data_IF_938180720334
#
_entry.id   IF_938180720334
#
_cell.length_a   1.000
_cell.length_b   1.000
_cell.length_c   1.000
_cell.angle_alpha   90.00
_cell.angle_beta   90.00
_cell.angle_gamma   90.00
#
_symmetry.space_group_name_H-M   'P 1'
#
loop_
_entity.id
_entity.type
_entity.pdbx_description
1 polymer ?
#
# COMPACT_ATOMS: atom_id res chain seq x y z
N UNK A 1 -10.44 -1.01 -4.20
CA UNK A 1 -9.75 -1.99 -3.77
C UNK A 1 -9.77 -2.39 -2.19
N UNK A 2 -10.59 -3.15 -1.64
CA UNK A 2 -10.91 -3.31 0.00
C UNK A 2 -10.05 -4.25 0.36
N UNK A 3 -9.70 -4.33 1.63
CA UNK A 3 -8.98 -5.13 1.95
C UNK A 3 -9.46 -6.77 2.25
N UNK A 4 -11.12 -6.75 1.81
CA UNK A 4 -11.52 -7.88 1.59
C UNK A 4 -11.18 -9.34 1.00
N UNK A 5 -10.52 -8.72 -0.08
CA UNK A 5 -10.35 -9.93 -1.45
C UNK A 5 -8.56 -9.91 -1.32
N UNK A 6 -8.03 -11.30 -1.38
CA UNK A 6 -6.77 -11.28 -2.08
C UNK A 6 -6.48 -10.72 -3.39
N UNK A 7 -5.21 -10.06 -3.77
CA UNK A 7 -4.73 -9.87 -4.74
C UNK A 7 -4.80 -10.65 -5.98
N UNK A 8 -5.46 -10.56 -7.25
CA UNK A 8 -5.69 -11.46 -8.21
C UNK A 8 -4.68 -11.37 -9.07
N UNK A 9 -4.23 -10.26 -9.43
CA UNK A 9 -3.10 -9.51 -10.28
C UNK A 9 -1.87 -8.50 -9.37
N UNK A 10 -0.69 -8.79 -9.94
CA UNK A 10 0.25 -8.18 -9.47
C UNK A 10 1.33 -8.09 -10.69
N UNK A 11 1.69 -6.58 -11.16
CA UNK A 11 2.35 -6.61 -12.20
C UNK A 11 2.16 -7.25 -13.44
N UNK A 12 0.56 -6.88 -13.97
CA UNK A 12 0.12 -7.47 -15.09
C UNK A 12 -0.07 -9.06 -15.45
N UNK A 13 0.62 -9.38 -14.17
CA UNK A 13 0.51 -11.36 -13.95
C UNK A 13 -0.48 -11.96 -13.27
N UNK A 14 -1.17 -12.67 -13.54
CA UNK A 14 -2.17 -13.48 -12.61
C UNK A 14 -1.65 -14.20 -11.46
N UNK A 15 -1.80 -13.85 -10.02
CA UNK A 15 -1.82 -14.49 -8.74
C UNK A 15 -1.91 -15.76 -8.48
N UNK A 16 -2.11 -16.93 -8.20
CA UNK A 16 -2.46 -18.35 -7.70
C UNK A 16 -1.66 -18.61 -6.94
N UNK A 17 -2.04 -19.27 -5.66
CA UNK A 17 -2.20 -19.46 -4.37
C UNK A 17 -0.82 -20.54 -5.07
N UNK A 18 0.23 -20.99 -3.85
CA UNK A 18 1.11 -21.93 -4.79
C UNK A 18 0.92 -23.40 -3.82
N UNK A 19 0.69 -24.31 -4.22
CA UNK A 19 0.29 -25.87 -4.30
C UNK A 19 1.82 -26.78 -4.64
N UNK A 20 2.01 -27.14 -3.28
CA UNK A 20 3.24 -28.25 -3.63
C UNK A 20 3.12 -29.35 -4.95
N UNK A 21 1.70 -29.89 -4.45
CA UNK A 21 0.89 -31.28 -5.48
C UNK A 21 0.99 -30.82 -6.88
N UNK A 22 0.67 -29.55 -6.85
CA UNK A 22 0.53 -28.77 -8.41
C UNK A 22 2.07 -28.21 -8.82
N UNK A 23 3.04 -27.82 -8.55
CA UNK A 23 3.84 -27.11 -8.79
C UNK A 23 3.72 -25.64 -9.50
N UNK A 24 4.95 -25.21 -9.73
CA UNK A 24 5.21 -23.80 -10.42
C UNK A 24 4.36 -24.61 -12.11
N UNK A 25 3.96 -23.80 -12.67
CA UNK A 25 3.22 -23.53 -13.87
C UNK A 25 3.43 -22.18 -14.57
N UNK A 26 3.74 -22.16 -15.29
CA UNK A 26 4.39 -20.97 -16.42
C UNK A 26 5.28 -19.54 -15.41
N UNK A 27 5.90 -20.01 -14.71
CA UNK A 27 6.72 -19.49 -13.35
C UNK A 27 6.86 -17.76 -13.73
N UNK A 28 7.39 -17.56 -14.85
CA UNK A 28 7.72 -16.28 -15.60
C UNK A 28 6.82 -15.30 -15.85
N UNK A 29 5.59 -16.06 -15.94
CA UNK A 29 4.07 -15.66 -15.99
C UNK A 29 3.52 -15.28 -14.76
N UNK A 30 3.52 -16.26 -14.45
CA UNK A 30 2.07 -16.23 -12.96
C UNK A 30 3.14 -16.13 -11.87
N UNK A 31 2.69 -14.95 -10.82
CA UNK A 31 3.00 -14.89 -9.51
C UNK A 31 2.52 -15.58 -8.60
N UNK A 32 3.46 -15.95 -7.61
CA UNK A 32 2.83 -17.66 -6.59
C UNK A 32 2.88 -16.52 -5.11
N UNK A 33 1.50 -16.70 -4.93
CA UNK A 33 0.87 -16.92 -3.24
C UNK A 33 1.55 -17.77 -1.86
N UNK A 34 2.22 -17.59 -1.48
CA UNK A 34 2.50 -18.60 -0.05
C UNK A 34 1.62 -17.73 0.86
N UNK A 35 1.08 -18.51 1.30
CA UNK A 35 0.50 -18.70 2.45
C UNK A 35 0.14 -19.79 3.04
N UNK A 36 -0.63 -19.87 4.29
CA UNK A 36 -1.13 -20.90 5.29
C UNK A 36 -2.70 -20.86 5.18
N UNK A 37 -3.30 -19.81 4.90
CA UNK A 37 -4.71 -19.43 4.83
C UNK A 37 -5.69 -20.68 4.03
N UNK A 38 -5.49 -21.24 3.20
CA UNK A 38 -5.64 -22.34 2.45
C UNK A 38 -5.48 -23.44 3.05
N UNK A 39 -4.74 -24.06 3.95
CA UNK A 39 -5.02 -25.13 4.76
C UNK A 39 -5.66 -25.22 6.11
N UNK A 40 -6.15 -26.01 6.55
CA UNK A 40 -6.79 -26.14 7.78
C UNK A 40 -6.00 -25.66 9.12
N UNK A 41 -7.21 -24.92 9.95
CA UNK A 41 -6.45 -23.66 10.79
C UNK A 41 -6.09 -24.82 11.98
N UNK A 42 -6.10 -26.26 12.11
CA UNK A 42 -5.25 -27.29 12.70
C UNK A 42 -3.90 -28.11 12.17
N UNK A 43 -3.60 -27.52 10.94
CA UNK A 43 -2.46 -27.58 9.91
C UNK A 43 -1.27 -27.56 10.59
N UNK A 44 -0.42 -29.14 10.71
CA UNK A 44 1.08 -28.87 11.38
C UNK A 44 1.91 -27.42 10.42
N UNK A 45 1.58 -28.19 9.22
CA UNK A 45 2.32 -27.38 8.18
C UNK A 45 2.30 -25.54 8.39
N UNK A 46 3.51 -24.72 8.43
CA UNK A 46 3.83 -23.29 8.72
C UNK A 46 4.32 -22.99 7.44
N UNK A 47 4.17 -21.73 7.63
CA UNK A 47 4.54 -20.98 6.02
C UNK A 47 6.18 -20.91 5.44
N UNK A 48 7.06 -21.71 6.65
CA UNK A 48 8.59 -22.04 6.55
C UNK A 48 8.43 -23.41 5.22
N UNK A 49 7.31 -24.28 5.95
CA UNK A 49 7.03 -25.69 5.09
C UNK A 49 6.86 -25.61 3.59
N UNK A 50 6.07 -24.38 3.49
CA UNK A 50 5.52 -23.90 2.12
C UNK A 50 6.77 -23.16 1.29
N UNK A 51 7.40 -21.81 2.12
CA UNK A 51 8.69 -21.42 1.23
C UNK A 51 9.57 -22.47 1.45
N UNK A 52 9.98 -23.40 2.27
CA UNK A 52 10.85 -24.07 1.76
C UNK A 52 10.54 -25.36 0.19
N UNK A 53 8.94 -25.73 0.57
CA UNK A 53 8.64 -26.36 -0.72
C UNK A 53 8.94 -25.61 -1.98
N UNK A 54 8.58 -24.25 -2.11
CA UNK A 54 8.59 -23.41 -2.74
C UNK A 54 9.87 -23.29 -3.46
N UNK A 55 11.06 -23.26 -3.05
CA UNK A 55 12.25 -22.76 -2.92
C UNK A 55 12.62 -24.15 -3.69
N UNK A 56 12.04 -25.37 -2.90
CA UNK A 56 12.91 -26.68 -4.23
C UNK A 56 12.21 -27.03 -5.22
N UNK A 57 11.49 -26.37 -5.88
CA UNK A 57 10.70 -26.48 -6.90
C UNK A 57 11.97 -26.26 -8.51
N UNK A 58 11.99 -26.68 -9.13
CA UNK A 58 13.62 -27.32 -10.35
C UNK A 58 12.99 -25.64 -11.00
N UNK A 59 12.14 -24.48 -10.99
CA UNK A 59 11.98 -23.77 -11.83
C UNK A 59 11.53 -22.54 -11.05
N UNK A 60 12.24 -22.31 -10.23
CA UNK A 60 12.19 -21.48 -9.15
C UNK A 60 12.78 -20.01 -9.26
N UNK A 61 13.88 -20.55 -10.17
CA UNK A 61 14.16 -19.31 -10.48
C UNK A 61 14.01 -18.54 -11.66
N UNK A 62 12.97 -19.17 -12.22
CA UNK A 62 12.15 -17.83 -13.01
C UNK A 62 11.30 -17.43 -12.93
N UNK A 63 10.85 -17.31 -11.54
CA UNK A 63 9.64 -16.60 -10.71
C UNK A 63 10.24 -15.03 -10.81
N UNK A 64 8.83 -14.18 -11.20
CA UNK A 64 9.46 -12.68 -11.25
C UNK A 64 8.99 -11.90 -10.20
N UNK A 65 7.97 -12.84 -9.56
CA UNK A 65 6.80 -12.03 -8.38
C UNK A 65 6.43 -12.87 -7.14
N UNK A 66 6.21 -12.44 -6.15
CA UNK A 66 6.16 -13.32 -4.92
C UNK A 66 5.00 -12.58 -4.36
N UNK A 67 4.01 -13.44 -3.81
CA UNK A 67 3.39 -12.67 -2.72
C UNK A 67 3.14 -13.86 -1.62
N UNK A 68 3.05 -13.16 -0.01
CA UNK A 68 3.05 -13.56 0.69
C UNK A 68 1.79 -13.30 1.76
N UNK A 69 0.61 -13.92 2.02
CA UNK A 69 -0.85 -13.69 2.29
C UNK A 69 -0.40 -14.33 4.16
N UNK A 70 -1.42 -14.88 4.92
CA UNK A 70 -1.37 -15.09 6.23
C UNK A 70 0.30 -16.27 6.07
N UNK A 71 0.98 -15.89 7.07
CA UNK A 71 2.08 -16.28 7.61
C UNK A 71 1.45 -17.29 9.06
N UNK A 72 1.06 -16.82 9.87
CA UNK A 72 0.85 -17.15 10.96
C UNK A 72 -0.51 -17.17 10.76
N UNK A 73 -1.66 -18.36 11.97
CA UNK A 73 -3.06 -17.96 12.00
C UNK A 73 -2.97 -16.83 13.74
N UNK A 74 -2.20 -17.34 14.42
CA UNK A 74 -1.83 -16.35 15.40
C UNK A 74 -1.18 -15.07 15.32
N UNK A 75 -1.71 -14.55 13.95
CA UNK A 75 -1.57 -13.11 13.81
C UNK A 75 -0.71 -11.89 13.82
N UNK A 76 -1.40 -11.76 15.34
CA UNK A 76 -0.62 -10.80 16.11
C UNK A 76 0.31 -11.44 17.49
N UNK A 77 0.78 -12.72 16.98
CA UNK A 77 2.21 -13.38 17.84
C UNK A 77 3.10 -12.88 17.43
N UNK A 78 2.91 -13.34 15.83
CA UNK A 78 4.10 -13.94 15.28
C UNK A 78 4.26 -12.85 14.03
N UNK A 79 5.29 -11.97 14.06
CA UNK A 79 5.64 -10.57 13.14
C UNK A 79 6.44 -11.19 12.08
N UNK A 80 6.26 -10.87 10.83
CA UNK A 80 7.30 -10.83 9.39
C UNK A 80 8.65 -11.15 9.33
N UNK A 81 8.88 -10.72 10.39
CA UNK A 81 10.97 -10.41 10.23
C UNK A 81 11.21 -12.21 9.72
N UNK A 82 10.40 -13.44 9.90
CA UNK A 82 11.00 -14.87 10.05
C UNK A 82 10.95 -15.06 8.64
N UNK A 83 9.75 -14.38 7.88
CA UNK A 83 9.63 -14.56 6.41
C UNK A 83 10.64 -13.45 5.47
N UNK A 84 10.61 -12.41 6.01
CA UNK A 84 11.95 -11.60 5.64
C UNK A 84 12.84 -12.09 5.56
N UNK A 85 13.90 -12.78 6.65
CA UNK A 85 14.69 -13.81 6.33
C UNK A 85 14.74 -14.69 5.79
N UNK A 86 14.19 -15.17 5.38
CA UNK A 86 13.71 -16.22 4.23
C UNK A 86 14.10 -15.92 3.03
N UNK A 87 13.17 -14.74 2.85
CA UNK A 87 13.34 -14.35 0.76
C UNK A 87 14.53 -13.76 1.29
N UNK A 88 15.37 -13.11 1.95
CA UNK A 88 16.97 -12.36 1.70
C UNK A 88 17.97 -14.10 1.52
N UNK A 89 17.34 -15.09 2.85
CA UNK A 89 18.18 -16.43 2.56
C UNK A 89 18.29 -16.64 0.99
N UNK A 90 16.98 -16.31 0.53
CA UNK A 90 16.32 -17.10 -0.70
C UNK A 90 17.24 -16.41 -2.23
N UNK A 91 18.01 -15.44 -1.75
CA UNK A 91 17.71 -14.24 -3.02
C UNK A 91 18.86 -15.18 -4.39
N UNK A 92 19.86 -16.17 -3.96
CA UNK A 92 20.26 -16.67 -4.97
C UNK A 92 19.54 -17.27 -6.12
N UNK A 93 18.17 -18.23 -5.20
CA UNK A 93 17.26 -18.78 -5.83
C UNK A 93 16.71 -18.25 -6.64
N UNK A 94 16.05 -16.85 -5.81
CA UNK A 94 15.58 -16.20 -7.00
C UNK A 94 15.83 -14.65 -7.88
N UNK A 95 17.12 -14.93 -8.52
CA UNK A 95 17.89 -13.85 -9.49
C UNK A 95 17.08 -12.70 -10.45
N UNK A 96 15.71 -12.93 -10.48
CA UNK A 96 14.82 -12.64 -11.60
C UNK A 96 13.50 -11.78 -10.69
N UNK A 97 13.68 -11.85 -9.38
CA UNK A 97 12.33 -11.32 -8.68
C UNK A 97 12.34 -9.96 -8.78
N UNK A 98 11.47 -9.53 -8.90
CA UNK A 98 11.55 -7.95 -9.09
C UNK A 98 10.20 -7.87 -8.32
N UNK A 99 9.10 -8.35 -7.51
CA UNK A 99 8.19 -7.93 -7.81
C UNK A 99 8.02 -8.63 -5.95
N UNK A 100 7.72 -8.06 -5.14
CA UNK A 100 7.18 -8.20 -3.80
C UNK A 100 6.06 -7.74 -3.11
N UNK A 101 5.16 -8.59 -2.79
CA UNK A 101 3.71 -8.17 -1.78
C UNK A 101 3.83 -9.14 -0.63
N UNK A 102 4.23 -8.43 0.65
CA UNK A 102 4.05 -8.74 1.66
C UNK A 102 3.21 -8.83 2.89
N UNK A 103 2.13 -9.94 3.06
CA UNK A 103 0.98 -9.54 4.03
C UNK A 103 0.06 -9.73 3.24
N UNK A 104 -0.68 -9.77 1.86
CA UNK A 104 -1.85 -9.83 1.17
C UNK A 104 -3.06 -11.05 2.18
N UNK A 105 -3.55 -10.36 3.21
CA UNK A 105 -3.81 -10.72 4.34
C UNK A 105 -5.18 -10.35 4.17
N UNK A 106 -6.52 -10.78 4.37
CA UNK A 106 -7.71 -10.80 3.71
C UNK A 106 -8.39 -9.99 5.84
N UNK A 107 -9.31 -8.98 5.66
CA UNK A 107 -10.12 -9.41 7.01
C UNK A 107 -10.70 -10.06 7.67
N UNK A 108 -10.93 -11.11 6.96
CA UNK A 108 -11.31 -12.36 7.17
C UNK A 108 -10.47 -13.37 7.80
N UNK A 109 -9.53 -12.80 7.57
CA UNK A 109 -8.06 -13.79 8.19
C UNK A 109 -7.37 -12.91 9.62
N UNK A 110 -7.16 -11.55 9.17
CA UNK A 110 -6.57 -10.76 10.06
C UNK A 110 -6.83 -9.15 9.80
N UNK A 111 -7.50 -8.61 11.24
CA UNK A 111 -7.80 -7.19 10.80
C UNK A 111 -6.27 -6.90 10.82
N UNK A 112 -6.45 -5.65 9.89
CA UNK A 112 -5.13 -4.90 9.33
C UNK A 112 -4.37 -4.42 10.38
N UNK A 113 -4.75 -3.65 11.41
CA UNK A 113 -4.38 -2.87 12.36
C UNK A 113 -3.35 -4.32 13.38
N UNK A 114 -4.32 -5.59 13.11
CA UNK A 114 -3.09 -6.38 14.62
C UNK A 114 -2.19 -7.07 13.45
N UNK A 115 -2.04 -7.12 11.93
CA UNK A 115 -1.04 -7.83 11.05
C UNK A 115 0.41 -7.51 11.30
N UNK A 116 1.04 -8.26 12.33
CA UNK A 116 2.71 -8.28 12.95
C UNK A 116 3.42 -7.32 11.64
N UNK A 117 3.96 -6.64 10.88
CA UNK A 117 5.02 -6.19 10.46
C UNK A 117 6.62 -6.19 10.48
N UNK A 118 7.61 -6.16 9.90
CA UNK A 118 9.04 -6.06 10.57
C UNK A 118 9.97 -5.05 9.70
N UNK A 119 11.19 -5.13 10.10
CA UNK A 119 12.01 -4.54 9.03
C UNK A 119 12.17 -5.16 8.07
N UNK A 120 12.13 -4.64 6.50
CA UNK A 120 11.94 -4.12 5.45
C UNK A 120 13.04 -4.06 4.84
N UNK A 121 14.37 -3.32 5.51
CA UNK A 121 15.11 -2.80 4.68
C UNK A 121 16.21 -4.01 4.19
N UNK A 122 15.79 -5.15 4.99
CA UNK A 122 17.27 -6.49 4.00
C UNK A 122 16.57 -6.68 2.75
N UNK A 123 15.27 -6.25 2.55
CA UNK A 123 14.91 -7.00 1.42
C UNK A 123 15.32 -5.97 0.11
N UNK A 124 15.61 -4.85 0.00
CA UNK A 124 16.10 -3.71 -0.77
C UNK A 124 17.36 -4.03 -1.05
N UNK A 125 18.54 -4.80 -0.25
CA UNK A 125 19.67 -4.97 -0.36
C UNK A 125 19.40 -6.46 -1.21
N UNK A 126 18.84 -7.17 -0.96
CA UNK A 126 18.92 -8.81 -1.57
C UNK A 126 18.41 -8.88 -2.86
N UNK A 127 17.08 -7.89 -2.91
CA UNK A 127 16.67 -7.81 -4.49
C UNK A 127 16.97 -6.52 -5.18
N UNK A 128 18.46 -6.58 -5.72
CA UNK A 128 18.86 -4.93 -6.78
C UNK A 128 17.81 -4.43 -8.11
N UNK A 129 16.84 -5.76 -8.58
CA UNK A 129 16.17 -5.44 -9.52
C UNK A 129 14.48 -5.87 -8.93
N UNK A 130 14.11 -5.79 -7.82
CA UNK A 130 12.45 -4.99 -7.51
C UNK A 130 12.36 -3.31 -7.72
N UNK A 131 10.85 -4.03 -8.45
CA UNK A 131 10.17 -2.97 -9.35
C UNK A 131 9.46 -2.82 -8.39
N UNK A 132 8.67 -3.48 -7.88
CA UNK A 132 7.35 -3.36 -7.03
C UNK A 132 7.49 -4.24 -5.29
N UNK A 133 7.25 -3.24 -4.46
CA UNK A 133 6.75 -3.54 -3.40
C UNK A 133 5.60 -3.12 -2.63
N UNK A 134 4.97 -3.94 -2.40
CA UNK A 134 3.95 -3.50 -1.95
C UNK A 134 3.81 -4.44 -0.15
N UNK A 135 3.25 -3.56 0.62
CA UNK A 135 3.17 -4.24 2.03
C UNK A 135 1.58 -3.55 2.99
N UNK A 136 0.85 -5.05 2.95
CA UNK A 136 -0.34 -4.79 4.28
C UNK A 136 -0.15 -5.13 5.42
N UNK A 137 -0.94 -4.10 6.89
CA UNK A 137 -0.27 -3.62 8.07
C UNK A 137 0.80 -3.16 8.33
N UNK A 138 0.40 -2.12 9.25
CA UNK A 138 1.41 -1.13 9.62
C UNK A 138 2.35 -1.31 10.78
N UNK A 139 1.76 -2.09 11.53
CA UNK A 139 2.01 -2.81 13.63
C UNK A 139 3.74 -3.09 13.00
N UNK A 140 4.25 -2.52 13.71
CA UNK A 140 5.99 -3.09 13.87
C UNK A 140 6.89 -2.89 12.09
N UNK A 141 5.94 -2.35 11.29
CA UNK A 141 7.05 -2.15 10.07
C UNK A 141 7.96 -0.76 9.97
N UNK A 142 8.86 -1.31 9.59
CA UNK A 142 9.98 -0.41 8.85
C UNK A 142 10.74 -0.33 7.75
N UNK A 143 10.99 0.49 7.04
CA UNK A 143 11.93 0.87 5.81
C UNK A 143 13.29 0.65 5.78
N UNK A 144 13.62 1.59 7.17
CA UNK A 144 14.95 2.24 7.36
C UNK A 144 15.44 3.08 6.49
N UNK A 145 16.91 3.16 6.53
CA UNK A 145 17.23 3.78 4.95
C UNK A 145 17.45 3.28 3.73
N UNK A 146 15.66 3.58 2.95
CA UNK A 146 15.13 2.92 1.64
C UNK A 146 16.65 4.07 0.53
N UNK A 147 17.16 3.03 -0.08
CA UNK A 147 17.93 3.04 -1.19
C UNK A 147 17.65 2.51 -2.31
N UNK A 148 17.61 2.49 -3.51
CA UNK A 148 16.78 1.62 -4.29
C UNK A 148 16.42 2.68 -6.00
N UNK A 149 17.43 1.98 -6.79
CA UNK A 149 17.54 2.55 -8.08
C UNK A 149 16.30 1.45 -8.92
N UNK A 150 16.09 0.40 -8.30
CA UNK A 150 15.06 -0.15 -10.06
C UNK A 150 13.54 0.07 -9.29
N UNK A 151 13.44 0.59 -7.98
CA UNK A 151 11.87 0.72 -7.67
C UNK A 151 10.88 1.63 -8.21
N UNK A 152 9.94 1.09 -8.43
CA UNK A 152 9.53 1.82 -9.28
C UNK A 152 7.66 1.77 -8.72
N UNK A 153 7.11 1.47 -7.93
CA UNK A 153 6.02 0.99 -7.12
C UNK A 153 5.88 1.08 -5.66
N UNK A 154 5.94 1.55 -4.80
CA UNK A 154 5.87 1.17 -3.42
C UNK A 154 3.83 1.44 -2.83
N UNK A 155 3.65 0.12 -2.01
CA UNK A 155 2.20 0.39 -1.80
C UNK A 155 2.77 0.23 -0.24
N UNK A 156 1.87 1.08 0.84
CA UNK A 156 1.26 0.59 1.86
C UNK A 156 0.14 1.10 2.29
N UNK A 157 -0.22 -0.46 2.38
CA UNK A 157 -1.43 -0.68 3.21
C UNK A 157 -1.48 -0.47 4.62
N UNK A 158 -2.27 0.10 5.17
CA UNK A 158 -1.95 0.40 6.91
C UNK A 158 -3.86 1.17 7.42
N UNK A 159 -4.27 0.56 8.62
CA UNK A 159 -4.79 1.28 9.49
C UNK A 159 -4.94 1.94 10.07
N UNK A 160 -3.55 2.34 10.43
CA UNK A 160 -2.30 3.34 10.96
C UNK A 160 -1.02 3.50 10.53
N UNK A 161 -0.74 4.50 9.77
CA UNK A 161 0.53 4.18 9.51
C UNK A 161 1.80 5.10 10.50
N UNK A 162 2.49 4.58 11.08
CA UNK A 162 3.34 5.40 11.65
C UNK A 162 4.05 6.40 11.07
N UNK A 163 4.11 7.92 11.80
CA UNK A 163 4.80 9.16 11.23
C UNK A 163 6.49 8.28 10.96
N UNK A 164 7.28 7.61 11.70
CA UNK A 164 8.28 7.22 11.21
C UNK A 164 8.50 6.50 9.67
N UNK A 165 7.66 5.95 9.27
CA UNK A 165 7.12 5.37 8.43
C UNK A 165 7.09 6.39 7.06
N UNK A 166 6.43 7.27 7.39
CA UNK A 166 6.04 8.30 6.35
C UNK A 166 7.55 8.75 6.02
N UNK A 167 7.97 9.46 7.39
CA UNK A 167 9.75 9.58 7.31
C UNK A 167 10.38 8.83 6.61
N UNK A 168 10.57 7.72 6.87
CA UNK A 168 11.53 6.66 5.79
C UNK A 168 11.40 6.67 4.66
N UNK A 169 10.05 7.03 3.92
CA UNK A 169 9.93 7.20 2.68
C UNK A 169 9.73 8.20 2.24
N UNK A 170 9.58 9.67 2.22
CA UNK A 170 9.80 10.89 2.53
C UNK A 170 11.68 11.27 2.89
N UNK A 171 11.86 10.47 3.08
CA UNK A 171 13.95 10.67 2.98
C UNK A 171 14.09 9.11 2.00
N UNK A 172 13.84 8.31 1.43
CA UNK A 172 13.88 7.79 0.71
C UNK A 172 14.52 7.71 -1.08
N UNK A 173 15.55 7.01 -1.18
CA UNK A 173 16.18 7.72 -2.35
C UNK A 173 15.90 6.65 -3.60
N UNK A 174 14.53 7.12 -4.41
CA UNK A 174 14.23 6.28 -5.28
C UNK A 174 13.78 7.00 -6.70
N UNK A 175 14.91 6.97 -7.15
CA UNK A 175 15.19 7.93 -8.45
C UNK A 175 14.24 7.40 -9.66
N UNK A 176 13.64 6.19 -9.89
CA UNK A 176 12.99 5.42 -10.60
C UNK A 176 11.37 5.39 -9.74
N UNK A 177 11.05 6.35 -8.42
CA UNK A 177 9.41 5.67 -8.42
C UNK A 177 8.88 6.44 -9.14
N UNK A 178 7.46 5.77 -9.42
CA UNK A 178 6.60 6.02 -10.62
C UNK A 178 5.20 6.31 -9.70
N UNK A 179 4.73 5.52 -9.07
CA UNK A 179 3.82 5.18 -8.40
C UNK A 179 4.10 4.87 -6.98
N UNK A 180 3.72 6.03 -5.86
CA UNK A 180 3.91 5.99 -4.30
C UNK A 180 2.01 5.68 -3.66
N UNK A 181 1.71 4.81 -3.16
CA UNK A 181 0.41 4.36 -2.48
C UNK A 181 1.09 4.73 -1.04
N UNK A 182 0.19 5.41 0.28
CA UNK A 182 0.42 5.48 1.79
C UNK A 182 -1.05 5.88 2.26
N UNK A 183 -1.43 4.08 2.95
CA UNK A 183 -2.63 4.62 3.85
C UNK A 183 -2.31 5.13 4.87
N UNK A 184 -2.76 6.18 5.38
CA UNK A 184 -2.30 6.66 6.45
C UNK A 184 -3.27 6.69 7.68
N UNK A 185 -4.16 6.48 7.62
CA UNK A 185 -5.21 5.36 8.47
C UNK A 185 -5.81 6.51 9.59
N UNK A 186 -5.87 5.78 10.83
CA UNK A 186 -6.37 6.94 11.97
C UNK A 186 -5.48 6.01 13.32
N UNK A 187 -5.26 7.46 13.94
CA UNK A 187 -4.80 7.47 15.48
C UNK A 187 -5.33 6.17 16.12
N UNK A 188 -6.41 5.83 16.24
CA UNK A 188 -6.72 4.56 17.10
C UNK A 188 -5.97 3.53 16.94
N UNK A 189 -5.30 3.61 15.20
CA UNK A 189 -4.71 1.80 14.79
C UNK A 189 -3.64 2.61 15.25
N UNK A 190 -2.61 3.13 15.53
CA UNK A 190 -1.42 3.55 15.42
C UNK A 190 -0.49 5.13 14.33
N UNK A 191 -1.52 5.50 13.82
CA UNK A 191 -1.34 6.74 12.81
C UNK A 191 -1.13 7.62 13.45
N UNK A 192 0.31 8.16 13.52
CA UNK A 192 0.27 9.72 13.86
C UNK A 192 1.09 10.22 13.16
N UNK A 193 1.43 10.05 11.64
CA UNK A 193 1.80 11.07 10.76
C UNK A 193 1.02 12.44 10.65
N UNK A 194 1.75 13.33 10.85
CA UNK A 194 0.90 15.06 10.32
C UNK A 194 1.28 15.55 8.72
N UNK A 195 0.81 16.34 8.51
CA UNK A 195 0.82 17.16 6.83
C UNK A 195 2.45 17.70 6.89
N UNK A 196 2.91 17.85 8.54
CA UNK A 196 4.83 17.68 8.00
C UNK A 196 5.74 16.85 7.58
N UNK A 197 5.32 15.72 8.15
CA UNK A 197 6.30 14.05 7.80
C UNK A 197 5.79 14.38 6.09
N UNK A 198 4.97 14.76 5.71
CA UNK A 198 4.85 14.34 4.42
C UNK A 198 5.42 15.37 3.50
N UNK A 199 5.72 16.69 3.68
CA UNK A 199 6.72 17.82 3.23
C UNK A 199 7.64 17.20 2.29
N UNK A 200 8.28 16.40 2.75
CA UNK A 200 9.23 15.56 1.82
C UNK A 200 8.96 15.25 0.27
N UNK A 201 7.50 14.33 0.44
CA UNK A 201 6.88 13.86 -0.63
C UNK A 201 6.09 15.01 -1.40
N UNK A 202 5.55 15.71 -0.71
CA UNK A 202 4.86 17.25 -0.94
C UNK A 202 5.58 17.97 -2.10
N UNK A 203 6.98 18.16 -1.86
CA UNK A 203 7.79 19.38 -2.18
C UNK A 203 7.86 18.92 -3.98
N UNK A 204 7.75 17.38 -3.77
CA UNK A 204 8.28 17.04 -5.63
C UNK A 204 9.83 17.17 -6.07
N UNK A 205 10.29 17.20 -5.08
CA UNK A 205 11.70 17.70 -5.50
C UNK A 205 12.81 15.94 -4.95
N UNK A 206 11.66 15.21 -4.56
CA UNK A 206 12.47 13.75 -4.07
C UNK A 206 12.14 12.68 -5.38
N UNK A 207 11.42 12.47 -5.21
CA UNK A 207 10.73 11.62 -6.68
C UNK A 207 10.22 11.90 -7.80
N UNK A 208 10.63 12.53 -8.87
CA UNK A 208 11.17 12.81 -9.96
C UNK A 208 10.11 12.60 -11.09
N UNK A 209 9.84 11.31 -11.24
CA UNK A 209 9.69 10.35 -11.86
C UNK A 209 8.16 9.35 -11.52
N UNK A 210 7.64 10.31 -10.48
CA UNK A 210 6.35 10.21 -9.62
C UNK A 210 5.08 10.79 -10.81
N UNK A 211 4.09 9.68 -10.80
CA UNK A 211 3.10 10.16 -12.10
C UNK A 211 1.79 9.65 -11.06
N UNK A 212 1.29 8.60 -10.22
CA UNK A 212 0.75 8.54 -9.30
C UNK A 212 1.15 8.31 -7.52
N UNK A 213 0.40 9.46 -6.51
CA UNK A 213 0.31 9.57 -5.85
C UNK A 213 -1.23 9.24 -4.92
N UNK A 214 -0.93 7.97 -4.30
CA UNK A 214 -2.31 8.32 -3.10
C UNK A 214 -1.45 8.19 -1.74
N UNK A 215 -2.63 9.23 -0.99
CA UNK A 215 -2.17 9.57 0.01
C UNK A 215 -3.88 9.31 0.85
N UNK A 216 -4.16 7.84 1.02
CA UNK A 216 -5.48 7.20 0.54
C UNK A 216 -5.76 7.34 2.53
N UNK A 217 -7.02 6.44 2.72
CA UNK A 217 -7.46 6.30 4.41
C UNK A 217 -6.90 7.11 5.28
N UNK A 218 -7.17 8.09 5.08
CA UNK A 218 -6.97 9.27 6.15
C UNK A 218 -8.00 9.99 6.78
N UNK A 219 -7.44 10.19 7.92
CA UNK A 219 -8.64 10.79 9.02
C UNK A 219 -8.56 12.33 9.10
N UNK A 220 -7.07 12.69 8.32
CA UNK A 220 -6.70 14.24 8.23
C UNK A 220 -6.78 14.49 6.78
N UNK A 221 -7.92 13.57 6.23
CA UNK A 221 -7.95 13.90 4.31
C UNK A 221 -8.09 15.44 4.10
N UNK A 222 -9.15 16.49 4.76
CA UNK A 222 -8.61 17.50 4.61
C UNK A 222 -7.50 18.60 4.73
N UNK A 223 -7.03 18.27 5.49
CA UNK A 223 -5.58 19.18 6.17
C UNK A 223 -4.41 18.71 5.13
N UNK A 224 -4.35 16.92 4.83
CA UNK A 224 -3.73 17.07 3.20
C UNK A 224 -4.20 17.22 2.13
N UNK A 225 -5.51 17.43 1.58
CA UNK A 225 -5.97 18.38 0.59
C UNK A 225 -5.61 19.88 0.54
N UNK A 226 -5.75 20.56 1.57
CA UNK A 226 -5.09 21.92 1.56
C UNK A 226 -3.61 22.09 1.50
N UNK A 227 -3.02 20.98 2.36
CA UNK A 227 -1.35 21.25 1.89
C UNK A 227 -1.05 20.97 0.44
N UNK A 228 -1.08 19.71 -0.30
CA UNK A 228 -1.85 19.72 -1.70
C UNK A 228 -2.23 20.68 -2.58
N UNK A 229 -2.93 21.79 -2.33
CA UNK A 229 -3.37 22.48 -2.78
C UNK A 229 -2.37 23.90 -3.62
N UNK A 230 -1.60 24.17 -2.31
CA UNK A 230 -0.48 24.65 -3.01
C UNK A 230 1.29 23.84 -3.19
N UNK A 231 0.76 22.54 -3.08
CA UNK A 231 2.23 21.81 -3.38
C UNK A 231 2.37 21.67 -4.65
N UNK A 232 3.98 21.75 -4.54
CA UNK A 232 4.79 21.76 -6.48
C UNK A 232 4.55 20.12 -7.11
N UNK A 233 4.55 19.23 -6.38
CA UNK A 233 3.87 17.42 -6.68
C UNK A 233 3.05 17.56 -7.55
N UNK A 234 1.31 18.50 -7.52
CA UNK A 234 0.62 18.51 -8.12
C UNK A 234 0.67 18.92 -9.52
N UNK A 235 2.22 19.84 -9.85
CA UNK A 235 2.56 20.14 -11.47
C UNK A 235 3.06 18.95 -12.15
N UNK A 236 3.67 17.68 -11.51
CA UNK A 236 4.25 16.68 -12.04
C UNK A 236 3.45 14.88 -11.92
N UNK A 237 2.47 14.91 -10.98
CA UNK A 237 1.48 13.61 -10.83
C UNK A 237 0.78 13.92 -12.16
N UNK A 238 0.18 12.57 -12.52
CA UNK A 238 -1.05 12.39 -13.44
C UNK A 238 -2.19 12.09 -12.90
N UNK A 239 -2.34 11.59 -11.59
CA UNK A 239 -2.87 10.81 -10.60
C UNK A 239 -2.64 10.75 -9.39
N UNK A 240 -3.87 11.72 -8.45
CA UNK A 240 -4.39 11.95 -7.02
C UNK A 240 -5.01 11.12 -6.67
N UNK A 241 -4.81 10.35 -5.42
CA UNK A 241 -5.63 9.74 -5.05
C UNK A 241 -5.62 9.68 -3.51
N UNK A 242 -6.80 10.37 -2.92
CA UNK A 242 -7.45 10.50 -1.36
C UNK A 242 -8.59 9.68 -1.16
N UNK A 243 -8.87 8.93 -2.01
CA UNK A 243 -9.98 7.88 -1.47
C UNK A 243 -9.62 7.34 -0.57
N UNK A 244 -11.06 6.86 0.03
CA UNK A 244 -11.06 6.26 1.33
C UNK A 244 -11.01 6.91 2.60
N UNK A 245 -10.44 8.18 2.47
CA UNK A 245 -10.57 8.65 3.94
C UNK A 245 -11.87 9.74 4.41
N UNK A 246 -11.76 10.81 5.16
CA UNK A 246 -12.18 11.24 5.86
C UNK A 246 -12.49 12.82 5.01
N UNK A 247 -12.58 12.75 3.58
CA UNK A 247 -12.78 14.26 2.91
C UNK A 247 -13.85 14.59 2.86
N UNK A 248 -13.80 16.31 3.14
CA UNK A 248 -14.76 16.85 3.43
C UNK A 248 -14.84 18.54 2.20
N UNK A 249 -15.90 18.81 2.26
CA UNK A 249 -16.06 19.86 1.30
C UNK A 249 -14.90 21.06 1.97
N UNK A 250 -14.37 21.04 2.81
CA UNK A 250 -13.22 21.98 3.28
C UNK A 250 -12.30 21.40 2.27
N UNK A 251 -11.74 20.11 2.75
CA UNK A 251 -10.63 19.71 1.66
C UNK A 251 -10.77 19.95 -0.02
N UNK A 252 -11.59 19.41 -0.14
CA UNK A 252 -12.16 19.88 -1.76
C UNK A 252 -12.20 21.05 -2.16
N UNK A 253 -12.50 22.28 -1.80
CA UNK A 253 -12.65 23.51 -2.18
C UNK A 253 -11.07 23.99 -2.10
N UNK A 254 -10.25 23.45 -1.34
CA UNK A 254 -9.39 23.66 -1.35
C UNK A 254 -8.27 23.50 -2.51
N UNK A 255 -8.60 22.28 -2.82
CA UNK A 255 -7.90 21.53 -4.29
C UNK A 255 -8.82 22.37 -5.82
N UNK A 256 -9.98 22.83 -5.45
CA UNK A 256 -10.58 23.44 -6.45
C UNK A 256 -9.82 24.53 -6.65
N UNK A 257 -9.35 25.41 -5.78
CA UNK A 257 -8.43 26.67 -6.10
C UNK A 257 -7.22 26.78 -6.35
N UNK A 258 -6.75 25.27 -6.21
CA UNK A 258 -5.06 24.82 -6.85
C UNK A 258 -5.05 25.47 -8.01
N UNK A 259 -3.48 26.11 -8.19
CA UNK A 259 -3.24 26.40 -9.54
C UNK A 259 -2.74 25.45 -10.27
N UNK A 260 -2.15 24.32 -9.16
CA UNK A 260 -1.10 23.51 -10.05
C UNK A 260 -1.60 22.32 -10.74
N UNK A 261 -3.31 22.32 -10.74
CA UNK A 261 -3.84 21.45 -11.31
C UNK A 261 -3.51 20.51 -12.68
N UNK A 262 -2.80 21.12 -13.72
CA UNK A 262 -2.91 21.56 -15.02
C UNK A 262 -2.38 20.23 -15.74
N UNK A 263 -1.49 19.19 -14.86
CA UNK A 263 -1.34 17.66 -15.38
C UNK A 263 -1.99 17.07 -14.84
N UNK A 264 -2.99 17.13 -13.85
CA UNK A 264 -3.68 15.69 -13.69
C UNK A 264 -4.58 15.43 -14.34
N UNK A 265 -4.77 14.04 -14.93
CA UNK A 265 -5.71 13.20 -16.00
C UNK A 265 -6.65 12.51 -14.98
N UNK A 266 -6.26 11.86 -13.75
CA UNK A 266 -7.00 11.46 -12.58
C UNK A 266 -7.40 11.98 -11.44
N UNK A 267 -8.76 12.01 -10.63
CA UNK A 267 -8.55 12.27 -9.13
C UNK A 267 -9.45 11.60 -8.47
N UNK A 268 -9.16 10.51 -7.74
CA UNK A 268 -9.68 9.64 -7.11
C UNK A 268 -10.07 9.83 -5.72
N UNK A 269 -11.36 10.26 -5.44
CA UNK A 269 -11.76 10.61 -4.14
C UNK A 269 -13.04 9.56 -3.62
N UNK A 270 -13.15 7.98 -4.38
CA UNK A 270 -13.93 7.30 -3.55
C UNK A 270 -13.96 7.36 -2.42
N UNK A 271 -15.09 6.88 -1.80
CA UNK A 271 -15.51 6.98 -0.01
C UNK A 271 -14.95 8.13 0.09
N UNK A 272 -15.91 9.26 0.05
CA UNK A 272 -15.79 10.50 1.08
C UNK A 272 -16.68 11.27 1.59
N UNK A 273 -16.98 11.71 2.19
CA UNK A 273 -17.98 12.75 3.01
C UNK A 273 -18.40 14.59 2.48
N UNK A 274 -18.20 14.43 0.95
CA UNK A 274 -18.61 15.32 0.07
C UNK A 274 -19.99 15.76 -0.36
N UNK A 275 -20.37 16.83 -0.12
CA UNK A 275 -21.80 17.47 -0.41
C UNK A 275 -21.69 17.08 -2.22
N UNK A 276 -23.03 16.98 -2.72
CA UNK A 276 -23.70 17.08 -3.78
C UNK A 276 -23.13 17.74 -4.37
N UNK A 277 -23.13 19.34 -4.03
CA UNK A 277 -22.90 20.42 -5.11
C UNK A 277 -20.97 20.40 -5.19
N UNK A 278 -20.82 20.21 -4.05
CA UNK A 278 -19.30 19.95 -4.21
C UNK A 278 -19.04 18.42 -5.17
N UNK A 279 -19.74 17.73 -5.12
CA UNK A 279 -19.00 16.49 -6.14
C UNK A 279 -19.60 17.21 -7.46
N UNK A 280 -20.59 17.56 -8.11
CA UNK A 280 -20.66 18.17 -8.78
C UNK A 280 -19.45 19.63 -9.40
N UNK A 281 -19.26 20.06 -8.94
CA UNK A 281 -18.18 21.10 -8.64
C UNK A 281 -16.73 20.45 -9.84
N UNK A 282 -15.74 19.26 -8.87
CA UNK A 282 -15.28 18.65 -8.72
C UNK A 282 -15.40 17.71 -10.80
N UNK A 283 -16.99 17.78 -10.75
CA UNK A 283 -16.87 16.67 -12.14
C UNK A 283 -16.80 17.47 -13.14
N UNK A 284 -17.31 19.07 -12.96
CA UNK A 284 -16.73 19.76 -13.90
C UNK A 284 -15.48 20.13 -14.15
N UNK A 285 -14.38 19.54 -13.41
CA UNK A 285 -12.79 19.28 -13.37
C UNK A 285 -12.76 18.94 -14.98
N UNK A 286 -11.93 19.36 -15.97
CA UNK A 286 -11.52 18.74 -17.10
C UNK A 286 -10.50 17.83 -17.19
N UNK A 287 -10.37 16.42 -16.15
CA UNK A 287 -10.30 15.69 -16.15
C UNK A 287 -10.80 14.56 -15.38
N UNK A 288 -10.85 13.59 -15.35
CA UNK A 288 -11.71 12.55 -14.77
C UNK A 288 -11.63 12.36 -13.63
N UNK A 289 -12.64 12.36 -12.61
CA UNK A 289 -12.79 12.39 -11.05
C UNK A 289 -13.76 11.16 -10.96
N UNK A 290 -13.58 10.51 -9.98
CA UNK A 290 -14.14 9.42 -9.34
C UNK A 290 -14.28 9.99 -7.67
N UNK A 291 -16.12 10.26 -7.58
CA UNK A 291 -16.69 10.71 -6.76
C UNK A 291 -17.67 9.53 -6.08
N UNK A 292 -17.46 8.31 -6.52
CA UNK A 292 -18.04 7.43 -6.01
C UNK A 292 -18.34 7.31 -4.71
N UNK A 293 -19.22 6.28 -4.10
CA UNK A 293 -19.43 5.85 -2.60
C UNK A 293 -18.95 7.21 -1.57
N UNK A 294 -20.33 7.97 -1.81
CA UNK A 294 -20.28 9.26 -0.69
C UNK A 294 -21.33 8.05 0.67
N UNK A 295 -19.91 9.09 1.23
CA UNK A 295 -20.33 8.44 3.04
C UNK A 295 -21.49 9.93 3.12
N UNK A 296 -22.51 9.42 4.73
CA UNK A 296 -22.85 10.24 5.38
C UNK A 296 -22.39 10.17 6.93
N UNK A 297 -21.98 11.76 7.49
CA UNK A 297 -20.99 11.43 8.87
C UNK A 297 -22.15 10.98 9.96
N UNK A 298 -21.15 10.17 11.08
CA UNK A 298 -22.69 10.24 11.91
C UNK A 298 -22.82 11.34 13.10
N UNK A 299 -23.85 11.50 13.67
CA UNK A 299 -23.64 13.01 14.46
C UNK A 299 -24.11 11.88 16.01
N UNK A 300 -23.12 11.68 16.64
CA UNK A 300 -23.16 11.49 18.26
C UNK A 300 -22.72 12.72 19.21
N UNK A 301 -23.49 12.57 20.69
CA UNK A 301 -23.38 13.76 21.69
C UNK A 301 -23.36 14.79 20.66
N UNK A 302 -24.04 15.24 19.31
CA UNK A 302 -23.77 16.47 18.95
C UNK A 302 -22.46 16.93 18.44
N UNK A 303 -21.77 15.70 17.97
CA UNK A 303 -20.11 15.90 17.69
C UNK A 303 -20.17 15.19 16.20
N UNK A 304 -19.83 15.75 15.12
CA UNK A 304 -19.83 15.22 13.83
C UNK A 304 -18.75 14.11 13.50
N UNK A 305 -18.67 12.99 13.46
CA UNK A 305 -17.66 11.90 13.27
C UNK A 305 -18.00 11.44 11.68
N UNK A 306 -16.27 11.15 11.44
CA UNK A 306 -16.40 10.74 10.29
C UNK A 306 -15.08 9.65 10.13
N UNK A 307 -15.58 8.47 9.24
CA UNK A 307 -14.46 7.14 9.50
C UNK A 307 -14.09 7.08 8.26
N UNK A 308 -12.58 6.92 8.04
CA UNK A 308 -11.99 5.99 6.95
C UNK A 308 -12.44 4.59 6.75
N UNK A 309 -11.98 4.11 5.81
CA UNK A 309 -12.73 3.08 4.88
C UNK A 309 -12.19 1.46 5.58
N UNK A 310 -10.84 1.80 6.28
CA UNK A 310 -10.53 1.10 6.68
C UNK A 310 -9.62 1.44 7.63
N UNK A 311 -9.81 0.91 8.77
CA UNK A 311 -9.20 1.05 10.03
C UNK A 311 -8.65 0.04 11.24
N UNK A 312 -9.75 -0.98 11.77
CA UNK A 312 -9.45 -2.33 11.87
C UNK A 312 -8.79 -3.34 11.07
#
# INVERSE_FOLDING_TARGET
>A
MTIADNLEQLMDKPVKNYNPDQGLTHPAETIYRLTVADLDYDSEIKIFDRITAFLDEPQVGEITGLVIGLWDWEGFEVNSRPVVEALVAAQAQLPHLQAIFLGDIVYEECEISWIQQSDLSPLFLAYPNLHYLGVRGGEGLKLGRVNHDHLQTLVIESGGLSSTVVQEVGQAQLPNLEHLELWLGTENYGGDATVADLQPILSGERFSKLRYLGLRDSEMADEVAIALSSSPILNQIQTLDLSLGTLSDRGAAALLESPNLTNLEYLDLHHHFLSAEMMTRLQDLPFAVNVKDRQEPEEYDGEIWRYVAVSE
#
